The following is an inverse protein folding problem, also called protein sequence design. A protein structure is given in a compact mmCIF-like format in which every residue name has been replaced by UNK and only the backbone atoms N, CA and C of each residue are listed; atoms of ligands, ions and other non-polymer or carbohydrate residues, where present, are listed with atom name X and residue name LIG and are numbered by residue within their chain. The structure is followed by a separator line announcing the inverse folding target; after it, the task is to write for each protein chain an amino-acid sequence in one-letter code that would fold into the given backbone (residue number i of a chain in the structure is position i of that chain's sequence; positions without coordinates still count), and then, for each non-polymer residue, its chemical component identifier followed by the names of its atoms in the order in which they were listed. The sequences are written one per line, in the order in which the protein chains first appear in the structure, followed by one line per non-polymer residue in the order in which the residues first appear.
data_IF_500256725946
#
_entry.id   IF_500256725946
#
_cell.length_a   1.000
_cell.length_b   1.000
_cell.length_c   1.000
_cell.angle_alpha   90.00
_cell.angle_beta   90.00
_cell.angle_gamma   90.00
#
_symmetry.space_group_name_H-M   'P 1'
#
loop_
_entity.id
_entity.type
_entity.pdbx_description
1 polymer ?
#
# COMPACT_ATOMS: atom_id res chain seq x y z
N UNK A 1 13.18 -9.77 10.89
CA UNK A 1 13.81 -10.16 11.53
C UNK A 1 15.40 -9.63 12.04
N UNK A 2 16.12 -10.15 11.17
CA UNK A 2 17.77 -9.50 11.29
C UNK A 2 18.14 -8.03 11.47
N UNK A 3 17.49 -7.15 10.58
CA UNK A 3 17.17 -5.72 10.66
C UNK A 3 16.85 -5.18 11.88
N UNK A 4 16.09 -6.14 12.34
CA UNK A 4 15.27 -5.31 14.21
C UNK A 4 16.39 -5.60 15.22
N UNK A 5 17.03 -7.19 14.75
CA UNK A 5 17.67 -7.16 15.61
C UNK A 5 19.15 -6.36 15.21
N UNK A 6 19.46 -6.07 14.22
CA UNK A 6 20.67 -5.01 14.42
C UNK A 6 20.05 -3.50 14.06
N UNK A 7 18.59 -2.95 14.55
CA UNK A 7 18.28 -1.53 15.20
C UNK A 7 18.15 -1.63 16.55
N UNK A 8 17.91 -2.57 17.34
CA UNK A 8 18.17 -3.33 18.71
C UNK A 8 18.96 -3.19 18.94
N UNK A 9 20.70 -3.74 18.15
CA UNK A 9 21.77 -3.88 18.78
C UNK A 9 22.36 -2.46 18.68
N UNK A 10 21.85 -1.62 17.48
CA UNK A 10 22.11 -0.08 17.22
C UNK A 10 21.80 0.70 18.64
N UNK A 11 20.28 0.82 19.38
CA UNK A 11 19.98 0.98 20.25
C UNK A 11 20.73 0.59 21.46
N UNK A 12 20.83 -0.41 21.99
CA UNK A 12 21.88 -0.71 23.09
C UNK A 12 23.43 -0.24 23.03
N UNK A 13 23.97 -0.19 22.06
CA UNK A 13 25.55 0.67 22.12
C UNK A 13 25.12 1.81 22.56
N UNK A 14 23.81 2.43 21.83
CA UNK A 14 23.98 3.91 21.82
C UNK A 14 23.71 3.99 23.03
N UNK A 15 22.45 3.71 24.06
CA UNK A 15 22.24 3.43 25.36
C UNK A 15 23.52 3.22 25.98
N UNK A 16 24.44 2.38 26.29
CA UNK A 16 25.46 2.33 26.54
C UNK A 16 26.96 3.06 26.46
N UNK A 17 26.84 3.80 25.58
CA UNK A 17 27.11 4.92 25.13
C UNK A 17 26.82 6.37 25.59
N UNK A 18 25.81 6.23 26.68
CA UNK A 18 24.90 7.34 27.35
C UNK A 18 24.73 8.16 25.78
N UNK A 19 24.30 7.93 25.14
CA UNK A 19 24.23 9.01 23.00
C UNK A 19 22.64 8.73 23.53
N UNK A 20 21.86 9.47 22.57
CA UNK A 20 20.80 9.46 22.22
C UNK A 20 20.37 8.63 21.01
N UNK A 21 19.58 7.50 20.82
CA UNK A 21 19.01 6.97 20.08
C UNK A 21 17.11 7.43 19.51
N UNK A 22 17.04 7.40 17.96
CA UNK A 22 18.63 7.87 16.75
C UNK A 22 18.95 8.64 17.33
N UNK A 23 20.18 8.96 15.89
CA UNK A 23 21.44 10.05 16.08
C UNK A 23 22.02 10.19 14.91
N UNK A 24 22.52 11.24 14.06
CA UNK A 24 23.51 11.20 12.98
C UNK A 24 23.95 10.13 12.65
N UNK A 25 25.16 9.62 13.50
CA UNK A 25 25.60 8.63 13.54
C UNK A 25 25.15 7.11 12.68
N UNK A 26 23.68 6.95 13.42
CA UNK A 26 22.74 5.85 13.11
C UNK A 26 22.78 5.83 11.89
N UNK A 27 22.03 6.95 11.68
CA UNK A 27 21.45 7.37 10.15
C UNK A 27 22.52 6.97 9.28
N UNK A 28 23.54 7.72 9.17
CA UNK A 28 24.48 7.64 8.24
C UNK A 28 25.31 6.24 8.19
N UNK A 29 25.11 5.41 9.45
CA UNK A 29 25.20 3.83 9.34
C UNK A 29 24.11 3.03 8.38
N UNK A 30 23.18 3.45 8.45
CA UNK A 30 21.61 2.71 7.86
C UNK A 30 21.67 3.49 6.39
N UNK A 31 21.74 4.25 6.41
CA UNK A 31 22.62 4.68 4.50
C UNK A 31 23.22 4.25 3.85
N UNK A 32 24.68 3.28 4.51
CA UNK A 32 24.97 2.42 4.01
C UNK A 32 24.72 1.39 4.54
N UNK A 33 24.08 0.46 4.84
CA UNK A 33 24.05 -0.87 5.12
C UNK A 33 22.62 -0.76 3.76
N UNK A 34 21.97 0.33 3.69
CA UNK A 34 20.77 0.21 2.89
C UNK A 34 21.41 0.33 1.29
N UNK A 35 23.29 1.13 0.94
CA UNK A 35 23.28 1.45 0.32
C UNK A 35 24.21 -0.15 -0.28
N UNK A 36 24.59 -0.91 0.50
CA UNK A 36 25.44 -2.03 0.56
C UNK A 36 24.62 -2.83 -0.17
N UNK A 37 23.37 -3.67 1.01
CA UNK A 37 22.65 -4.73 1.01
C UNK A 37 21.38 -4.78 -0.04
N UNK A 38 20.54 -3.33 -0.06
CA UNK A 38 19.03 -3.09 -0.47
C UNK A 38 19.47 -2.37 -1.46
N UNK A 39 20.61 -2.12 -2.55
CA UNK A 39 20.60 -1.05 -3.88
C UNK A 39 19.79 -1.32 -4.76
N UNK A 40 19.42 -2.74 -4.89
CA UNK A 40 18.39 -3.31 -6.02
C UNK A 40 17.10 -3.27 -5.60
N UNK A 41 16.97 -3.18 -4.39
CA UNK A 41 15.67 -3.20 -3.65
C UNK A 41 14.60 -2.06 -4.24
N UNK A 42 13.51 -2.25 -4.87
CA UNK A 42 12.29 -1.46 -5.44
C UNK A 42 12.05 -0.60 -3.70
N UNK A 43 11.65 0.50 -3.56
CA UNK A 43 11.20 1.60 -2.65
C UNK A 43 9.99 1.12 -2.90
N UNK A 44 9.39 0.86 -3.65
CA UNK A 44 7.63 0.53 -3.83
C UNK A 44 7.30 -0.73 -3.41
N UNK A 45 6.47 -1.14 -2.95
CA UNK A 45 5.85 -2.40 -2.69
C UNK A 45 6.06 -3.14 -1.41
N UNK A 46 6.31 -2.27 -0.50
CA UNK A 46 6.49 -3.19 0.79
C UNK A 46 5.50 -2.50 1.89
N UNK A 47 4.75 -1.09 1.75
CA UNK A 47 4.01 -0.11 2.21
C UNK A 47 2.49 -0.64 1.68
N UNK A 48 1.56 -1.24 2.58
CA UNK A 48 0.29 -1.43 2.39
C UNK A 48 0.05 0.08 1.97
N UNK A 49 -0.35 0.15 0.94
CA UNK A 49 -0.88 1.52 0.24
C UNK A 49 -1.73 1.14 -1.35
N UNK A 50 -2.92 2.50 -1.06
CA UNK A 50 -4.17 1.58 -2.65
C UNK A 50 -2.88 1.96 -3.76
N UNK A 51 -3.64 0.74 -4.31
CA UNK A 51 -3.67 0.71 -5.68
C UNK A 51 -3.44 2.06 -6.24
N UNK A 52 -2.73 2.57 -7.58
CA UNK A 52 -2.88 3.64 -8.14
C UNK A 52 -4.18 3.69 -9.04
N UNK A 53 -4.59 5.17 -8.82
CA UNK A 53 -6.26 5.32 -9.46
C UNK A 53 -6.29 5.40 -10.83
N UNK A 54 -5.35 4.51 -11.71
CA UNK A 54 -5.58 3.96 -12.88
C UNK A 54 -5.93 2.39 -12.62
N UNK A 55 -5.93 1.81 -11.72
CA UNK A 55 -6.47 0.38 -11.66
C UNK A 55 -7.58 0.32 -10.91
N UNK A 56 -7.68 1.65 -9.77
CA UNK A 56 -8.48 1.67 -8.72
C UNK A 56 -10.23 2.16 -9.39
N UNK A 57 -9.85 3.36 -10.20
CA UNK A 57 -10.81 3.65 -10.65
C UNK A 57 -11.49 2.78 -11.52
N UNK A 58 -10.77 2.07 -12.86
CA UNK A 58 -11.78 1.16 -13.34
C UNK A 58 -12.60 -0.16 -12.30
N UNK A 59 -11.99 -0.72 -11.65
CA UNK A 59 -12.51 -1.26 -10.59
C UNK A 59 -13.44 -1.17 -9.19
N UNK A 60 -13.86 0.67 -9.42
CA UNK A 60 -14.91 1.32 -8.83
C UNK A 60 -16.14 1.24 -9.66
N UNK A 61 -15.72 1.72 -10.78
CA UNK A 61 -16.30 1.92 -12.54
C UNK A 61 -17.14 1.27 -12.44
N UNK A 62 -16.85 0.21 -12.88
CA UNK A 62 -16.99 -0.81 -13.78
C UNK A 62 -18.77 -1.56 -12.63
N UNK A 63 -18.28 -2.32 -11.73
CA UNK A 63 -19.69 -2.78 -11.12
C UNK A 63 -20.42 -1.55 -10.67
N UNK A 64 -20.18 -0.14 -10.72
CA UNK A 64 -21.40 0.50 -10.61
C UNK A 64 -22.43 0.71 -12.10
N UNK A 65 -21.57 0.97 -12.88
CA UNK A 65 -22.16 1.09 -14.62
C UNK A 65 -22.72 -0.50 -14.43
N UNK A 66 -22.05 -1.83 -14.22
CA UNK A 66 -22.69 -3.00 -14.58
C UNK A 66 -24.64 -2.93 -13.20
N UNK A 67 -24.46 -2.27 -12.32
CA UNK A 67 -25.63 -2.29 -11.49
C UNK A 67 -26.55 -1.53 -12.10
N UNK A 68 -26.32 -0.05 -12.45
CA UNK A 68 -26.89 0.38 -13.34
C UNK A 68 -27.86 0.31 -14.68
N UNK A 69 -26.84 -0.66 -15.05
CA UNK A 69 -26.96 -1.51 -16.21
C UNK A 69 -28.60 -2.36 -16.24
N UNK A 70 -28.31 -3.39 -15.26
CA UNK A 70 -29.17 -4.12 -14.47
C UNK A 70 -30.18 -4.06 -13.83
N UNK A 71 -30.42 -2.69 -13.33
CA UNK A 71 -31.69 -2.34 -13.01
C UNK A 71 -32.91 -1.41 -13.97
N UNK A 72 -31.74 -0.69 -15.05
CA UNK A 72 -32.43 -0.47 -16.25
C UNK A 72 -32.97 -1.36 -16.99
N UNK A 73 -32.17 -2.20 -16.87
CA UNK A 73 -33.10 -3.70 -18.05
C UNK A 73 -34.17 -4.25 -17.15
N UNK A 74 -34.10 -4.37 -15.82
CA UNK A 74 -34.79 -4.89 -15.02
C UNK A 74 -36.50 -3.71 -15.30
N UNK A 75 -35.99 -2.84 -14.98
CA UNK A 75 -36.83 -1.84 -15.50
C UNK A 75 -37.81 -1.67 -16.56
N UNK A 76 -37.26 -1.68 -17.95
CA UNK A 76 -37.69 -1.93 -18.81
C UNK A 76 -38.10 -2.94 -19.44
N UNK A 77 -38.11 -4.14 -18.92
CA UNK A 77 -38.57 -5.52 -19.08
C UNK A 77 -39.66 -5.47 -18.02
N UNK A 78 -39.48 -4.64 -17.07
CA UNK A 78 -41.34 -4.94 -16.39
C UNK A 78 -41.98 -4.07 -16.65
N UNK A 79 -41.56 -2.97 -17.15
CA UNK A 79 -42.54 -2.06 -18.04
C UNK A 79 -43.31 -2.86 -19.30
N UNK A 80 -42.30 -3.43 -19.95
CA UNK A 80 -42.77 -4.16 -21.33
C UNK A 80 -44.06 -5.08 -20.81
N UNK A 81 -43.82 -6.30 -19.90
CA UNK A 81 -44.30 -7.08 -19.56
C UNK A 81 -45.98 -6.49 -18.46
N UNK A 82 -45.77 -5.36 -18.28
CA UNK A 82 -47.14 -4.94 -17.53
C UNK A 82 -48.09 -4.29 -19.05
N UNK A 83 -47.24 -3.57 -19.99
CA UNK A 83 -47.83 -3.12 -21.09
C UNK A 83 -48.61 -4.12 -22.18
N UNK A 84 -48.39 -5.04 -21.84
CA UNK A 84 -48.83 -6.46 -22.70
C UNK A 84 -50.09 -7.13 -22.16
N UNK A 85 -50.96 -6.80 -20.89
CA UNK A 85 -52.27 -7.03 -20.98
C UNK A 85 -53.10 -6.01 -21.07
#
# INVERSE_FOLDING_TARGET
RIYGELTNCTFLVALKVGCFWPNRLVDEFFIRVHRHYFHDCSLSGRLLRDPPNGILGPFIAVPVLVTLLMTALVVWRSKRSEGIV
#
